data_IF_934756485275
#
_entry.id   IF_934756485275
#
_cell.length_a   1.000
_cell.length_b   1.000
_cell.length_c   1.000
_cell.angle_alpha   90.00
_cell.angle_beta   90.00
_cell.angle_gamma   90.00
#
_symmetry.space_group_name_H-M   'P 1'
#
loop_
_entity.id
_entity.type
_entity.pdbx_description
1 polymer ?
#
# COMPACT_ATOMS: atom_id res chain seq x y z
N UNK A 1 16.07 9.65 -19.86
CA UNK A 1 15.50 8.99 -20.40
C UNK A 1 16.33 7.52 -20.41
N UNK A 2 15.84 6.75 -19.68
CA UNK A 2 15.98 5.08 -19.97
C UNK A 2 14.96 3.87 -19.26
N UNK A 3 14.23 3.67 -20.54
CA UNK A 3 13.37 3.07 -21.22
C UNK A 3 14.29 1.27 -21.57
N UNK A 4 14.81 0.77 -21.03
CA UNK A 4 15.64 -0.37 -21.83
C UNK A 4 15.55 -1.39 -20.12
N UNK A 5 14.99 -2.30 -20.69
CA UNK A 5 14.80 -3.36 -19.50
C UNK A 5 13.08 -4.48 -20.21
N UNK A 6 12.21 -3.65 -21.22
CA UNK A 6 11.75 -4.29 -22.04
C UNK A 6 12.46 -5.55 -23.39
N UNK A 7 13.33 -5.51 -23.23
CA UNK A 7 13.79 -7.17 -24.63
C UNK A 7 13.19 -7.93 -24.27
N UNK A 8 12.26 -8.49 -24.93
CA UNK A 8 11.36 -9.64 -25.29
C UNK A 8 12.45 -11.03 -25.63
N UNK A 9 11.91 -12.13 -24.33
CA UNK A 9 12.61 -13.00 -24.85
C UNK A 9 11.84 -14.12 -25.84
N UNK A 10 12.41 -13.58 -26.93
CA UNK A 10 11.74 -15.17 -27.79
C UNK A 10 11.98 -16.87 -27.12
N UNK A 11 10.76 -16.81 -26.67
CA UNK A 11 10.29 -18.20 -26.23
C UNK A 11 9.94 -19.59 -26.99
N UNK A 12 10.87 -20.51 -27.15
CA UNK A 12 10.26 -21.60 -27.63
C UNK A 12 9.19 -22.79 -26.87
N UNK A 13 8.51 -23.07 -27.01
CA UNK A 13 7.00 -23.75 -26.37
C UNK A 13 7.38 -23.74 -24.72
N UNK A 14 6.89 -23.28 -24.32
CA UNK A 14 7.40 -23.18 -22.82
C UNK A 14 6.72 -24.06 -21.64
N UNK A 15 6.82 -25.25 -21.01
CA UNK A 15 6.11 -25.31 -20.01
C UNK A 15 5.09 -25.32 -19.72
N UNK A 16 3.86 -25.32 -19.29
CA UNK A 16 2.72 -24.37 -18.72
C UNK A 16 3.04 -23.53 -17.25
N UNK A 17 3.46 -22.11 -17.40
CA UNK A 17 3.58 -21.51 -15.92
C UNK A 17 2.55 -22.23 -15.01
N UNK A 18 3.57 -22.52 -14.27
CA UNK A 18 2.90 -22.44 -12.59
C UNK A 18 2.35 -21.21 -12.16
N UNK A 19 1.22 -21.98 -11.22
CA UNK A 19 0.67 -20.41 -10.97
C UNK A 19 1.10 -19.18 -10.71
N UNK A 20 1.84 -19.83 -9.40
CA UNK A 20 3.50 -19.13 -8.77
C UNK A 20 4.09 -18.17 -10.05
N UNK A 21 4.52 -18.79 -11.25
CA UNK A 21 5.17 -18.10 -12.15
C UNK A 21 4.41 -16.91 -12.88
N UNK A 22 2.68 -17.44 -12.98
CA UNK A 22 1.52 -16.54 -13.60
C UNK A 22 2.02 -14.90 -12.84
N UNK A 23 1.78 -15.31 -11.77
CA UNK A 23 1.20 -14.44 -10.57
C UNK A 23 2.68 -13.62 -10.59
N UNK A 24 3.80 -14.22 -10.39
CA UNK A 24 4.88 -13.59 -10.17
C UNK A 24 5.38 -12.41 -11.88
N UNK A 25 4.59 -13.14 -12.90
CA UNK A 25 4.94 -12.37 -14.14
C UNK A 25 4.13 -11.16 -14.10
N UNK A 26 2.34 -11.29 -13.64
CA UNK A 26 1.64 -10.29 -13.21
C UNK A 26 1.84 -9.19 -12.52
N UNK A 27 2.58 -9.54 -11.23
CA UNK A 27 3.04 -8.63 -10.38
C UNK A 27 4.54 -7.73 -10.99
N UNK A 28 5.36 -8.81 -11.80
CA UNK A 28 6.29 -7.89 -12.29
C UNK A 28 5.89 -7.03 -13.53
N UNK A 29 5.28 -7.29 -14.34
CA UNK A 29 3.95 -6.29 -15.46
C UNK A 29 4.01 -5.33 -14.85
N UNK A 30 2.70 -5.67 -13.72
CA UNK A 30 2.35 -4.07 -13.06
C UNK A 30 3.45 -3.33 -12.28
N UNK A 31 4.56 -3.63 -12.29
CA UNK A 31 5.46 -2.96 -11.10
C UNK A 31 5.94 -2.20 -12.84
N UNK A 32 5.81 -2.31 -13.56
CA UNK A 32 6.62 -1.65 -14.83
C UNK A 32 5.33 -0.86 -14.88
N UNK A 33 3.97 -1.12 -15.04
CA UNK A 33 3.19 0.18 -15.31
C UNK A 33 2.52 1.43 -14.07
N UNK A 34 2.85 0.50 -12.83
CA UNK A 34 2.76 1.18 -11.75
C UNK A 34 3.60 2.73 -12.04
N UNK A 35 5.76 1.71 -12.02
CA UNK A 35 6.40 3.29 -12.11
C UNK A 35 6.53 4.26 -13.15
N UNK A 36 6.02 3.68 -14.55
CA UNK A 36 5.54 4.98 -15.31
C UNK A 36 4.19 5.41 -15.61
N UNK A 37 3.50 4.98 -14.68
CA UNK A 37 2.27 5.74 -14.49
C UNK A 37 2.24 7.00 -13.41
N UNK A 38 3.62 6.61 -12.22
CA UNK A 38 3.25 7.34 -11.08
C UNK A 38 4.99 8.00 -10.99
N UNK A 39 5.31 7.84 -11.61
CA UNK A 39 6.97 8.41 -11.69
C UNK A 39 7.69 8.15 -10.49
N UNK A 40 7.45 6.76 -9.28
CA UNK A 40 8.06 6.11 -8.88
C UNK A 40 8.49 5.43 -8.64
N UNK A 41 10.04 4.76 -8.04
CA UNK A 41 10.77 3.39 -8.87
C UNK A 41 10.20 2.66 -7.76
N UNK A 42 10.59 1.00 -8.07
CA UNK A 42 11.14 0.25 -7.04
C UNK A 42 11.94 -0.20 -6.63
N UNK A 43 12.29 -1.23 -5.79
CA UNK A 43 14.16 -1.48 -5.65
C UNK A 43 14.54 -2.14 -7.33
N UNK A 44 15.75 -1.53 -7.51
CA UNK A 44 16.55 -2.28 -8.62
C UNK A 44 16.55 -3.45 -8.34
N UNK A 45 16.49 -4.63 -9.44
CA UNK A 45 15.94 -5.74 -9.43
C UNK A 45 15.73 -6.88 -8.48
N UNK A 46 14.48 -5.95 -7.84
CA UNK A 46 13.61 -6.82 -6.90
C UNK A 46 12.58 -7.54 -8.01
N UNK A 47 12.41 -8.52 -7.26
CA UNK A 47 11.19 -9.71 -7.96
C UNK A 47 10.70 -9.99 -6.88
N UNK A 48 9.26 -10.11 -7.10
CA UNK A 48 7.94 -10.44 -6.06
C UNK A 48 8.02 -12.19 -6.26
N UNK A 49 8.19 -11.95 -4.89
CA UNK A 49 7.81 -13.74 -4.22
C UNK A 49 6.27 -13.97 -4.01
N UNK A 50 6.04 -14.81 -4.31
CA UNK A 50 4.70 -15.24 -4.39
C UNK A 50 4.49 -16.73 -3.80
N UNK A 51 3.55 -16.51 -3.05
CA UNK A 51 3.39 -18.81 -2.18
C UNK A 51 0.86 -18.27 -1.87
N UNK A 52 0.89 -19.26 -2.15
CA UNK A 52 -0.30 -19.74 -2.05
C UNK A 52 -0.51 -19.90 -0.65
N UNK A 53 -0.98 -19.47 0.23
CA UNK A 53 -1.46 -19.68 1.84
C UNK A 53 -2.17 -19.02 2.35
N UNK A 54 -3.01 -19.64 3.60
CA UNK A 54 -4.21 -18.57 4.01
C UNK A 54 -3.50 -18.69 5.37
N UNK A 55 -2.99 -17.91 5.92
CA UNK A 55 -2.77 -18.02 7.57
C UNK A 55 -3.67 -18.20 8.35
N UNK A 56 -3.23 -19.64 9.37
CA UNK A 56 -4.01 -20.67 9.84
C UNK A 56 -4.28 -19.52 11.23
N UNK A 57 -4.28 -18.72 11.82
CA UNK A 57 -4.79 -17.65 13.22
C UNK A 57 -5.88 -16.98 12.70
N UNK A 58 -6.04 -16.48 10.88
CA UNK A 58 -7.44 -16.18 10.65
C UNK A 58 -9.00 -16.62 10.96
N UNK A 59 -9.50 -16.52 11.32
CA UNK A 59 -11.15 -16.83 11.88
C UNK A 59 -11.47 -17.44 10.24
N UNK A 60 -12.32 -18.37 10.26
CA UNK A 60 -12.76 -19.04 8.86
C UNK A 60 -13.49 -18.32 7.95
N UNK A 61 -14.13 -17.31 8.56
CA UNK A 61 -15.07 -16.15 7.45
C UNK A 61 -14.12 -15.30 6.51
N UNK A 62 -12.64 -14.64 7.51
CA UNK A 62 -11.60 -14.06 6.82
C UNK A 62 -11.00 -14.59 6.26
N UNK A 63 -10.89 -16.29 6.31
CA UNK A 63 -10.10 -17.24 5.55
C UNK A 63 -10.89 -17.18 3.89
N UNK A 64 -12.22 -16.88 3.91
CA UNK A 64 -12.71 -16.80 2.73
C UNK A 64 -12.71 -15.83 2.12
N UNK A 65 -12.45 -14.49 2.67
CA UNK A 65 -12.24 -13.38 2.37
C UNK A 65 -11.14 -13.07 1.81
N UNK A 66 -10.07 -13.33 2.21
CA UNK A 66 -8.67 -12.91 2.25
C UNK A 66 -8.17 -13.20 0.49
N UNK A 67 -7.76 -12.03 0.47
CA UNK A 67 -7.48 -11.89 -1.41
C UNK A 67 -5.90 -12.03 -1.33
N UNK A 68 -5.19 -11.40 -0.89
CA UNK A 68 -3.59 -10.94 -0.72
C UNK A 68 -3.39 -9.97 -0.06
N UNK A 69 -1.96 -10.27 0.71
CA UNK A 69 -1.00 -9.44 1.41
C UNK A 69 0.39 -9.21 1.16
N UNK A 70 0.70 -8.75 1.32
CA UNK A 70 2.32 -8.09 1.16
C UNK A 70 2.88 -8.37 2.55
N UNK A 71 3.78 -9.06 3.20
CA UNK A 71 4.55 -9.13 4.20
C UNK A 71 5.63 -8.78 4.39
N UNK A 72 6.24 -7.61 4.77
CA UNK A 72 7.27 -6.66 5.51
C UNK A 72 8.56 -7.76 5.40
N UNK A 73 7.99 -8.82 6.33
CA UNK A 73 9.36 -9.61 6.96
C UNK A 73 9.69 -10.71 5.72
N UNK A 74 9.09 -10.87 4.65
CA UNK A 74 9.48 -12.07 4.06
C UNK A 74 9.97 -11.36 2.73
N UNK A 75 9.29 -10.01 2.51
CA UNK A 75 9.23 -8.76 1.40
C UNK A 75 8.80 -9.78 0.16
N UNK A 76 7.95 -10.79 0.62
CA UNK A 76 6.97 -11.80 -0.38
C UNK A 76 4.88 -11.15 -0.54
N UNK A 77 4.54 -11.83 -1.30
CA UNK A 77 3.50 -12.00 -1.72
C UNK A 77 2.58 -13.26 -0.96
N UNK A 78 1.58 -13.15 -0.07
CA UNK A 78 0.88 -14.36 0.08
C UNK A 78 -0.38 -14.18 -0.58
N UNK A 79 -0.71 -14.75 -1.39
CA UNK A 79 -2.46 -14.86 -2.51
C UNK A 79 -3.17 -16.02 -1.69
N UNK A 80 -4.19 -15.57 -1.67
CA UNK A 80 -5.03 -16.75 -1.31
C UNK A 80 -5.65 -17.90 -2.27
N UNK A 81 -5.21 -19.23 -1.99
CA UNK A 81 -5.37 -20.09 -3.19
C UNK A 81 -6.46 -19.96 -3.71
N UNK A 82 -7.92 -19.48 -3.27
CA UNK A 82 -9.14 -19.13 -3.94
C UNK A 82 -8.96 -18.51 -5.42
N UNK A 83 -7.48 -17.98 -5.17
CA UNK A 83 -7.17 -16.85 -6.91
C UNK A 83 -6.14 -17.34 -6.93
N UNK A 84 -5.91 -18.17 -7.37
CA UNK A 84 -4.97 -19.01 -7.64
C UNK A 84 -4.86 -18.87 -9.15
N UNK A 85 -5.96 -18.61 -9.52
CA UNK A 85 -6.14 -18.85 -11.44
C UNK A 85 -6.22 -17.63 -11.95
N UNK A 86 -6.27 -16.31 -11.26
CA UNK A 86 -7.09 -15.21 -11.54
C UNK A 86 -5.85 -14.59 -10.55
N UNK A 87 -5.04 -13.67 -11.68
CA UNK A 87 -4.44 -12.54 -11.42
C UNK A 87 -5.13 -10.99 -11.30
N UNK A 88 -5.86 -11.22 -10.42
CA UNK A 88 -6.65 -9.30 -10.73
C UNK A 88 -6.30 -8.15 -10.46
N UNK A 89 -5.39 -7.39 -11.40
CA UNK A 89 -4.79 -6.09 -11.44
C UNK A 89 -4.82 -5.15 -10.31
N UNK A 90 -6.13 -4.81 -10.00
CA UNK A 90 -6.09 -3.91 -8.86
C UNK A 90 -5.66 -4.58 -7.72
N UNK A 91 -5.82 -6.12 -7.37
CA UNK A 91 -5.45 -6.29 -5.78
C UNK A 91 -3.86 -6.65 -5.97
N UNK A 92 -3.43 -6.57 -7.10
CA UNK A 92 -1.86 -6.65 -7.82
C UNK A 92 -1.23 -5.42 -7.37
N UNK A 93 -1.56 -4.06 -7.80
CA UNK A 93 -1.71 -2.69 -7.72
C UNK A 93 -1.53 -2.47 -5.93
N UNK A 94 -2.92 -2.85 -5.60
CA UNK A 94 -2.95 -2.72 -4.09
C UNK A 94 -1.77 -3.59 -3.28
N UNK A 95 -1.73 -4.33 -3.12
CA UNK A 95 -0.60 -5.02 -2.59
C UNK A 95 1.07 -4.42 -3.04
N UNK A 96 1.43 -3.91 -4.00
CA UNK A 96 2.02 -3.17 -4.93
C UNK A 96 2.76 -2.40 -3.87
N UNK A 97 1.65 -1.17 -3.78
CA UNK A 97 1.27 -0.45 -3.21
C UNK A 97 1.94 -0.45 -1.88
N UNK A 98 1.92 -1.52 -0.66
CA UNK A 98 2.15 -1.75 0.16
C UNK A 98 4.15 -1.98 0.27
N UNK A 99 4.15 -2.42 -0.59
CA UNK A 99 5.42 -3.15 -0.89
C UNK A 99 6.23 -1.81 -1.38
N UNK A 100 5.76 -0.99 -2.08
CA UNK A 100 6.37 0.34 -2.61
C UNK A 100 6.73 1.14 -1.00
N UNK A 101 5.63 1.33 -0.24
CA UNK A 101 5.77 1.77 1.08
C UNK A 101 7.10 1.32 2.16
N UNK A 102 7.24 -0.05 2.27
CA UNK A 102 8.01 -0.44 2.80
C UNK A 102 9.17 -0.48 2.10
N UNK A 103 9.71 -0.52 0.81
CA UNK A 103 10.97 -0.58 0.02
C UNK A 103 11.28 1.36 0.53
N UNK A 104 10.04 2.26 0.12
CA UNK A 104 10.58 3.64 0.69
C UNK A 104 11.34 3.46 1.94
N UNK A 105 10.49 3.16 3.13
CA UNK A 105 10.83 3.15 4.32
C UNK A 105 12.21 2.93 4.60
N UNK A 106 12.59 1.64 4.09
CA UNK A 106 13.93 0.84 4.22
C UNK A 106 15.00 1.86 3.05
N UNK A 107 14.65 2.33 2.02
CA UNK A 107 15.45 3.27 1.37
C UNK A 107 15.92 5.03 2.46
N UNK A 108 14.85 5.14 3.18
CA UNK A 108 15.32 6.32 3.82
C UNK A 108 15.52 5.75 5.39
N UNK A 109 16.01 4.78 5.59
CA UNK A 109 16.74 4.30 6.69
C UNK A 109 15.94 3.88 7.97
N UNK A 110 14.37 4.07 7.46
CA UNK A 110 13.55 3.96 8.54
C UNK A 110 13.10 2.36 8.74
N UNK A 111 13.50 1.20 8.45
CA UNK A 111 13.49 -0.06 8.45
C UNK A 111 12.07 -0.59 7.68
N UNK A 112 11.69 -1.35 8.23
CA UNK A 112 10.46 -2.23 7.62
C UNK A 112 9.21 -1.07 7.76
N UNK A 113 8.30 -1.60 6.97
CA UNK A 113 7.08 -0.70 6.79
C UNK A 113 5.81 -1.82 7.04
N UNK A 114 4.76 -1.70 7.67
CA UNK A 114 4.95 -1.30 9.09
C UNK A 114 5.79 -1.76 9.87
N UNK A 115 6.34 -1.14 10.76
CA UNK A 115 7.52 -1.47 11.83
C UNK A 115 6.31 -2.50 12.70
N UNK A 116 6.74 -3.72 12.54
CA UNK A 116 6.08 -4.56 13.74
C UNK A 116 6.38 -4.78 15.25
N UNK A 117 7.31 -3.79 15.15
CA UNK A 117 8.56 -3.80 16.83
C UNK A 117 7.74 -2.75 17.11
N UNK A 118 7.26 -3.62 18.77
CA UNK A 118 6.52 -2.33 19.52
C UNK A 118 4.89 -2.28 18.65
N UNK A 119 4.59 -2.78 17.49
CA UNK A 119 2.75 -2.84 17.39
C UNK A 119 2.40 -3.34 18.18
N UNK A 120 2.83 -4.47 19.23
CA UNK A 120 1.69 -5.12 20.62
C UNK A 120 1.57 -3.18 21.36
N UNK A 121 2.73 -2.38 21.33
CA UNK A 121 2.70 -1.36 22.71
C UNK A 121 2.03 -0.13 21.81
N UNK A 122 1.74 -0.48 20.36
CA UNK A 122 0.78 0.84 19.83
C UNK A 122 -0.73 0.89 20.45
N UNK A 123 -1.32 2.19 20.96
CA UNK A 123 -2.77 2.06 21.35
C UNK A 123 -3.57 1.39 20.29
N UNK A 124 -4.90 1.11 20.66
CA UNK A 124 -5.39 1.01 19.26
C UNK A 124 -6.12 1.92 18.33
N UNK A 125 -5.98 3.47 18.74
CA UNK A 125 -5.91 4.15 17.60
C UNK A 125 -5.00 4.51 17.02
N UNK A 126 -3.74 3.91 17.79
CA UNK A 126 -2.45 4.36 16.82
C UNK A 126 -2.90 3.07 16.13
N UNK A 127 -2.54 2.00 16.17
CA UNK A 127 -2.73 0.72 15.08
C UNK A 127 -3.57 0.88 14.16
N UNK A 128 -5.08 1.83 14.12
CA UNK A 128 -5.86 2.31 13.13
C UNK A 128 -5.38 3.07 12.53
N UNK A 129 -4.49 4.41 13.13
CA UNK A 129 -3.83 5.13 12.58
C UNK A 129 -3.42 4.95 11.00
N UNK A 130 -2.00 3.79 11.82
CA UNK A 130 -1.43 2.68 11.01
C UNK A 130 -1.97 2.04 9.52
N UNK A 131 -2.77 1.88 10.16
CA UNK A 131 -3.93 0.89 9.02
C UNK A 131 -4.78 1.78 8.18
N UNK A 132 -5.23 2.65 8.38
CA UNK A 132 -5.88 4.27 7.32
C UNK A 132 -4.34 4.34 6.70
N UNK A 133 -3.28 4.57 6.42
CA UNK A 133 -2.09 5.13 5.97
C UNK A 133 -2.20 3.79 5.67
N UNK A 134 -1.45 3.23 5.66
CA UNK A 134 -1.38 1.28 4.92
C UNK A 134 -2.56 0.94 3.41
N UNK A 135 -3.35 0.99 4.12
CA UNK A 135 -4.68 0.84 3.31
C UNK A 135 -4.89 1.94 1.79
N UNK A 136 -5.30 2.99 3.14
CA UNK A 136 -4.97 3.98 1.91
C UNK A 136 -4.13 4.22 0.64
N UNK A 137 -2.85 3.67 1.06
CA UNK A 137 -1.79 3.78 0.07
C UNK A 137 -1.61 2.45 -0.86
N UNK A 138 -2.06 1.46 -0.10
CA UNK A 138 -2.65 0.06 -1.19
C UNK A 138 -4.13 0.73 -2.36
N UNK A 139 -4.81 1.20 -1.58
CA UNK A 139 -6.20 1.23 -2.66
C UNK A 139 -5.59 2.95 -3.54
N UNK A 140 -4.69 3.51 -3.05
CA UNK A 140 -4.49 4.81 -4.12
C UNK A 140 -3.40 4.10 -5.34
N UNK A 141 -3.08 2.61 -5.13
CA UNK A 141 -2.49 2.31 -6.27
C UNK A 141 -3.41 1.31 -6.89
N UNK A 142 -4.18 0.48 -6.50
CA UNK A 142 -5.03 -0.31 -6.42
C UNK A 142 -5.93 0.29 -7.44
N UNK A 143 -6.11 1.60 -7.40
CA UNK A 143 -6.78 2.26 -8.66
C UNK A 143 -8.23 2.76 -7.88
N UNK A 144 -8.91 3.89 -8.27
CA UNK A 144 -10.17 4.72 -7.56
C UNK A 144 -11.15 3.77 -7.22
N UNK A 145 -11.45 3.37 -6.54
CA UNK A 145 -12.89 3.45 -6.27
C UNK A 145 -13.66 4.36 -6.02
N UNK A 146 -14.81 4.45 -6.78
CA UNK A 146 -15.69 5.95 -7.62
C UNK A 146 -15.96 6.85 -6.48
N UNK A 147 -15.57 6.02 -4.99
CA UNK A 147 -16.46 6.89 -3.75
C UNK A 147 -15.52 6.99 -2.94
N UNK A 148 -14.11 7.42 -2.91
CA UNK A 148 -13.14 7.73 -2.38
C UNK A 148 -13.41 9.36 -1.61
N UNK A 149 -14.15 9.61 -0.71
CA UNK A 149 -14.69 10.93 -0.04
C UNK A 149 -14.39 10.92 1.11
N UNK A 150 -14.34 12.30 1.82
CA UNK A 150 -14.05 12.58 3.16
C UNK A 150 -14.67 12.19 4.54
N UNK A 151 -16.02 12.06 3.46
CA UNK A 151 -17.08 11.33 4.68
C UNK A 151 -16.97 9.87 4.70
N UNK A 152 -16.31 8.91 4.62
CA UNK A 152 -15.92 8.10 4.65
C UNK A 152 -14.96 7.98 6.21
N UNK A 153 -14.43 8.41 6.46
CA UNK A 153 -13.94 8.72 7.93
C UNK A 153 -14.78 8.90 8.79
N UNK A 154 -15.04 8.48 10.37
CA UNK A 154 -15.50 8.68 10.94
C UNK A 154 -15.70 10.39 11.87
N UNK A 155 -16.44 10.66 12.39
CA UNK A 155 -16.63 12.37 13.33
C UNK A 155 -16.80 11.26 14.99
N UNK A 156 -16.67 10.30 15.22
CA UNK A 156 -17.38 9.84 16.23
C UNK A 156 -16.51 8.41 16.67
N UNK A 157 -16.95 8.53 17.98
CA UNK A 157 -16.41 6.85 18.15
C UNK A 157 -17.44 5.82 17.92
N UNK A 158 -18.43 6.76 17.96
CA UNK A 158 -20.25 5.55 17.38
C UNK A 158 -19.96 5.43 16.19
N UNK A 159 -18.83 5.82 15.16
CA UNK A 159 -19.17 5.88 13.82
C UNK A 159 -18.22 4.68 13.51
N UNK A 160 -17.23 3.94 14.46
CA UNK A 160 -16.39 3.33 14.36
C UNK A 160 -16.63 1.86 14.64
N UNK A 161 -17.98 1.42 15.04
CA UNK A 161 -18.16 0.23 14.99
C UNK A 161 -19.00 -0.66 14.14
N UNK A 162 -19.18 0.16 12.82
CA UNK A 162 -19.84 -0.04 11.87
C UNK A 162 -18.97 -0.01 10.47
N UNK A 163 -17.83 0.44 10.59
CA UNK A 163 -17.55 1.03 8.91
C UNK A 163 -15.90 0.90 9.42
N UNK A 164 -15.47 -0.28 10.09
CA UNK A 164 -14.17 -0.26 10.20
C UNK A 164 -13.23 -0.54 9.10
N UNK A 165 -13.89 -1.51 8.18
CA UNK A 165 -13.59 -1.83 6.76
C UNK A 165 -12.93 -0.55 5.80
N UNK A 166 -14.32 -0.31 5.57
CA UNK A 166 -14.91 0.29 3.99
C UNK A 166 -14.11 1.99 4.36
N UNK A 167 -14.06 2.16 5.90
CA UNK A 167 -13.07 3.33 6.18
C UNK A 167 -11.60 3.74 6.09
N UNK A 168 -11.53 2.66 6.44
CA UNK A 168 -9.96 2.63 6.60
C UNK A 168 -9.37 2.35 5.05
N UNK A 169 -9.89 1.67 3.84
CA UNK A 169 -9.87 1.27 2.47
C UNK A 169 -9.99 2.58 1.63
N UNK A 170 -11.44 3.54 2.11
CA UNK A 170 -11.83 4.72 1.00
C UNK A 170 -11.15 6.27 1.86
N UNK A 171 -11.41 6.11 2.87
CA UNK A 171 -11.50 7.67 3.90
C UNK A 171 -9.71 7.66 3.88
N UNK A 172 -8.81 6.08 3.80
CA UNK A 172 -7.39 6.45 4.04
C UNK A 172 -7.05 6.62 2.49
N UNK A 173 -7.71 6.15 1.82
CA UNK A 173 -7.47 6.89 -0.17
C UNK A 173 -7.50 8.21 0.19
N UNK A 174 -8.57 8.77 0.46
CA UNK A 174 -9.15 10.48 0.37
C UNK A 174 -8.04 11.12 1.55
N UNK A 175 -6.64 10.02 2.15
CA UNK A 175 -6.34 10.69 2.79
C UNK A 175 -4.82 10.81 2.46
N UNK A 176 -4.53 9.59 1.68
CA UNK A 176 -3.20 9.77 1.29
C UNK A 176 -3.16 10.22 -0.40
N UNK A 177 -4.50 10.04 -1.07
CA UNK A 177 -4.11 10.38 -2.69
C UNK A 177 -3.43 11.83 -3.02
N UNK A 178 -4.13 12.99 -2.30
CA UNK A 178 -3.25 14.23 -2.42
C UNK A 178 -1.66 14.87 -2.46
N UNK A 179 -1.33 13.85 -1.34
CA UNK A 179 0.16 13.91 -0.75
C UNK A 179 0.93 12.78 -2.07
N UNK A 180 0.25 11.68 -2.20
CA UNK A 180 0.94 11.23 -3.30
C UNK A 180 1.06 11.27 -4.37
N UNK A 181 -0.28 11.75 -5.22
CA UNK A 181 -0.65 12.31 -6.19
C UNK A 181 0.57 13.62 -6.91
N UNK A 182 0.49 14.30 -5.47
CA UNK A 182 1.24 15.88 -5.90
C UNK A 182 3.09 15.23 -5.24
N UNK A 183 3.68 14.11 -4.73
CA UNK A 183 4.84 14.43 -4.25
C UNK A 183 5.50 13.26 -4.82
N UNK A 184 5.25 12.12 -5.20
CA UNK A 184 5.54 10.51 -5.62
C UNK A 184 5.89 10.32 -4.47
N UNK A 185 7.47 9.81 -4.43
CA UNK A 185 8.05 8.89 -3.76
C UNK A 185 8.43 9.96 -1.91
N UNK A 186 8.70 11.14 -2.42
CA UNK A 186 8.71 12.09 -1.20
C UNK A 186 7.31 12.07 -0.57
N UNK A 187 5.95 11.99 -1.16
CA UNK A 187 4.37 11.73 -0.16
C UNK A 187 4.80 10.33 0.81
N UNK A 188 4.62 9.54 0.52
CA UNK A 188 5.24 8.09 0.51
C UNK A 188 6.26 8.14 1.56
N UNK A 189 7.34 8.70 1.68
CA UNK A 189 7.95 8.68 2.67
C UNK A 189 7.94 9.54 3.80
N UNK A 190 6.97 10.63 3.36
CA UNK A 190 6.25 11.35 4.38
C UNK A 190 5.27 10.53 5.38
N UNK A 191 4.73 9.63 4.89
CA UNK A 191 3.31 8.99 4.99
C UNK A 191 3.88 7.49 6.29
N UNK A 192 5.32 7.21 5.84
CA UNK A 192 5.47 6.43 6.57
C UNK A 192 6.86 6.60 7.62
N UNK A 193 7.08 7.65 7.89
CA UNK A 193 7.41 8.55 8.31
C UNK A 193 6.79 9.44 9.92
N UNK A 194 5.76 10.06 9.38
CA UNK A 194 5.10 10.30 10.13
C UNK A 194 3.55 9.91 10.32
N UNK A 195 3.74 9.34 11.88
CA UNK A 195 2.97 8.49 12.42
C UNK A 195 1.38 9.80 11.99
N UNK A 196 0.20 9.37 11.70
CA UNK A 196 -1.25 9.61 11.37
C UNK A 196 -1.48 9.44 12.90
N UNK A 197 -2.34 10.11 14.03
CA UNK A 197 -2.66 9.98 15.21
C UNK A 197 -3.96 10.92 15.21
N UNK A 198 -4.93 9.79 16.13
CA UNK A 198 -5.98 10.89 16.55
C UNK A 198 -6.59 9.77 17.96
N UNK A 199 -7.53 10.40 18.33
CA UNK A 199 -8.42 10.22 19.62
C UNK A 199 -9.68 10.16 19.60
N UNK A 200 -10.12 9.68 20.77
CA UNK A 200 -11.44 9.54 20.92
C UNK A 200 -12.50 9.73 19.78
N UNK A 201 -12.19 8.67 18.88
CA UNK A 201 -12.91 8.09 16.85
C UNK A 201 -13.75 9.29 16.79
N UNK A 202 -12.55 10.49 16.70
CA UNK A 202 -12.71 11.33 15.86
C UNK A 202 -11.80 11.22 14.73
N UNK A 203 -11.47 10.36 13.88
CA UNK A 203 -10.96 10.48 12.64
C UNK A 203 -10.78 11.34 11.27
N UNK A 204 -11.63 11.74 11.49
CA UNK A 204 -12.10 12.90 10.07
C UNK A 204 -11.50 14.16 10.20
N UNK A 205 -11.47 14.75 11.40
CA UNK A 205 -10.76 16.18 12.00
C UNK A 205 -8.77 16.18 11.83
N UNK A 206 -8.69 15.13 12.50
CA UNK A 206 -7.47 14.67 12.77
C UNK A 206 -6.79 14.69 10.86
N UNK A 207 -7.32 13.53 10.18
CA UNK A 207 -6.86 13.58 8.91
C UNK A 207 -7.28 15.03 7.94
N UNK A 208 -7.78 15.54 7.84
CA UNK A 208 -7.71 16.99 7.82
C UNK A 208 -6.66 17.73 7.88
N UNK A 209 -6.27 17.69 8.88
CA UNK A 209 -5.16 18.14 9.56
C UNK A 209 -3.68 18.10 9.18
N UNK A 210 -3.78 16.08 9.18
CA UNK A 210 -2.59 15.53 8.76
C UNK A 210 -2.26 16.18 6.90
N UNK A 211 -3.12 15.55 6.32
CA UNK A 211 -3.33 16.19 4.76
C UNK A 211 -3.21 17.69 4.63
N UNK A 212 -3.31 18.80 5.60
CA UNK A 212 -2.85 19.64 5.57
C UNK A 212 -1.26 20.03 5.56
N UNK A 213 -1.11 19.32 6.71
CA UNK A 213 0.41 19.54 7.57
C UNK A 213 1.44 19.05 6.17
N UNK A 214 1.02 17.61 5.87
CA UNK A 214 1.67 16.97 5.17
C UNK A 214 2.16 17.67 3.44
N UNK A 215 1.43 18.51 2.92
CA UNK A 215 1.14 18.97 1.38
C UNK A 215 2.11 20.77 1.87
N UNK A 216 1.49 21.08 3.00
CA UNK A 216 2.52 22.43 3.42
C UNK A 216 4.20 22.30 3.57
N UNK A 217 4.56 21.13 4.43
CA UNK A 217 5.60 20.65 5.06
C UNK A 217 6.65 20.35 3.91
N UNK A 218 6.16 19.57 3.07
CA UNK A 218 6.49 18.76 1.71
C UNK A 218 6.65 19.90 0.73
N UNK A 219 5.70 20.91 0.81
CA UNK A 219 6.24 22.08 -0.25
C UNK A 219 7.28 22.86 -0.07
N UNK A 220 7.39 23.14 1.23
CA UNK A 220 8.96 24.01 1.49
C UNK A 220 10.03 23.23 1.67
N UNK A 221 10.19 22.06 1.59
CA UNK A 221 11.01 21.12 1.42
C UNK A 221 11.51 20.60 0.08
N UNK A 222 10.62 21.90 -0.62
CA UNK A 222 10.96 21.00 -2.50
C UNK A 222 12.10 22.84 -2.98
N UNK A 223 12.06 23.61 -1.87
CA UNK A 223 12.51 24.74 -1.85
C UNK A 223 13.96 25.11 -1.71
N UNK A 224 14.47 24.41 -0.46
CA UNK A 224 15.79 23.96 0.28
C UNK A 224 16.71 23.02 -1.08
N UNK A 225 16.28 22.32 -1.82
CA UNK A 225 17.14 21.43 -2.34
C UNK A 225 17.82 21.82 -4.11
N UNK A 226 17.82 22.92 -3.95
CA UNK A 226 18.35 23.36 -5.48
C UNK A 226 19.37 24.08 -5.29
N UNK A 227 20.67 23.84 -4.46
CA UNK A 227 22.01 24.48 -4.18
C UNK A 227 23.01 22.81 -4.17
#
# INVERSE_FOLDING_TARGET
MWLLLCSALLVTNPDPATPEQRWQEAFTARICALEEKHGIAFDRGWVPQVTFDIPDHLHPMMRFQYGASYDPLTRGFMVSPFRREVADPRLIDHELGHALADQVSRRIGNGMWPDMKGWEDLSVDDRIGVNIISEGIGNYFGGPDSNAEEGWLPESSADLTWMVRDFIYHGGHWLVEPIIKRYGERGIAYLVTHRFTFSGGDVRTPAKEYQRKALEELSRSAVTGSQ
#
